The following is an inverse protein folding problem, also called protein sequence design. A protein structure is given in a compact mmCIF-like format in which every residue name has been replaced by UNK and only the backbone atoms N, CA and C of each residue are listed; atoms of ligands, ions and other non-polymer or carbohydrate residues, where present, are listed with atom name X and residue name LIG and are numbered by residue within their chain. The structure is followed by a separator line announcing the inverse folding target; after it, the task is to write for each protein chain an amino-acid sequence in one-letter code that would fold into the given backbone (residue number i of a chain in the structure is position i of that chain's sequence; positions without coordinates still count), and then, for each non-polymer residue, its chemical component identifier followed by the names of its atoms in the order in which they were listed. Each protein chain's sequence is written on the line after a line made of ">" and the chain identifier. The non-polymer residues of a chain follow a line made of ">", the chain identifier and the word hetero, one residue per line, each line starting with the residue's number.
data_IF_064789985274
#
_entry.id   IF_064789985274
#
_cell.length_a   1.000
_cell.length_b   1.000
_cell.length_c   1.000
_cell.angle_alpha   90.00
_cell.angle_beta   90.00
_cell.angle_gamma   90.00
#
_symmetry.space_group_name_H-M   'P 1'
#
loop_
_entity.id
_entity.type
_entity.pdbx_description
1 polymer ?
#
# COMPACT_ATOMS: atom_id res chain seq x y z
N UNK A 1 -3.46 11.87 -10.09
CA UNK A 1 -2.82 10.83 -11.18
C UNK A 1 -2.03 10.81 -10.59
N UNK A 2 -1.57 9.33 -11.27
CA UNK A 2 -0.37 8.73 -11.54
C UNK A 2 0.97 8.85 -12.68
N UNK A 3 0.64 10.77 -13.03
CA UNK A 3 1.04 10.46 -14.74
C UNK A 3 1.45 12.21 -14.75
N UNK A 4 2.18 12.94 -15.91
CA UNK A 4 1.77 14.01 -16.19
C UNK A 4 1.13 14.21 -17.77
N UNK A 5 0.58 15.48 -17.98
CA UNK A 5 0.42 15.81 -19.32
C UNK A 5 1.29 17.08 -20.00
N UNK A 6 1.23 17.11 -20.95
CA UNK A 6 2.35 17.49 -21.69
C UNK A 6 1.37 18.37 -23.13
N UNK A 7 1.61 19.32 -23.41
CA UNK A 7 0.66 19.81 -24.41
C UNK A 7 1.73 20.99 -25.25
N UNK A 8 1.06 20.48 -26.69
CA UNK A 8 2.27 21.23 -27.78
C UNK A 8 0.88 21.16 -28.95
N UNK A 9 1.39 22.24 -29.58
CA UNK A 9 0.24 23.12 -30.43
C UNK A 9 0.58 24.39 -31.70
N UNK A 10 -0.08 24.32 -32.58
CA UNK A 10 0.35 25.64 -33.53
C UNK A 10 -1.04 26.20 -33.84
N UNK A 11 -1.38 27.15 -34.63
CA UNK A 11 -2.42 27.98 -35.11
C UNK A 11 -3.65 27.10 -34.83
N UNK A 12 -3.25 26.01 -35.83
CA UNK A 12 -4.67 24.96 -36.23
C UNK A 12 -5.06 23.86 -35.39
N UNK A 13 -4.45 23.42 -34.14
CA UNK A 13 -4.84 21.94 -33.28
C UNK A 13 -3.62 22.55 -32.41
N UNK A 14 -4.30 21.84 -31.40
CA UNK A 14 -3.45 21.51 -29.63
C UNK A 14 -3.87 19.87 -29.71
N UNK A 15 -2.33 19.14 -29.62
CA UNK A 15 -2.35 18.48 -29.11
C UNK A 15 -1.47 18.04 -27.20
N UNK A 16 -2.60 17.42 -26.59
CA UNK A 16 -2.27 17.14 -25.57
C UNK A 16 -1.84 15.67 -25.12
N UNK A 17 -0.42 15.20 -24.55
CA UNK A 17 -0.01 13.82 -24.41
C UNK A 17 -0.16 13.51 -23.13
N UNK A 18 -0.90 12.65 -22.20
CA UNK A 18 -0.50 12.44 -20.98
C UNK A 18 0.18 11.51 -20.88
N UNK A 19 1.07 11.09 -20.02
CA UNK A 19 2.02 10.00 -19.81
C UNK A 19 1.60 9.31 -18.56
N UNK A 20 1.62 7.93 -18.20
CA UNK A 20 1.53 7.28 -16.61
C UNK A 20 3.15 7.15 -16.42
N UNK A 21 3.12 7.62 -15.17
CA UNK A 21 4.34 7.16 -14.33
C UNK A 21 5.12 5.87 -14.99
N UNK A 22 6.27 5.35 -14.34
CA UNK A 22 6.91 3.72 -14.81
C UNK A 22 5.47 3.12 -13.89
N UNK A 23 5.26 1.98 -14.27
CA UNK A 23 4.77 0.95 -13.35
C UNK A 23 2.70 1.49 -13.03
N UNK A 24 2.73 2.11 -14.07
CA UNK A 24 1.15 3.04 -14.29
C UNK A 24 0.48 2.88 -15.89
N UNK A 25 -0.68 2.59 -15.95
CA UNK A 25 -0.71 2.51 -17.00
C UNK A 25 -2.36 3.27 -17.40
N UNK A 26 -3.12 3.46 -18.64
CA UNK A 26 -4.75 4.06 -18.60
C UNK A 26 -5.25 2.91 -18.56
N UNK A 27 -6.90 2.73 -18.39
CA UNK A 27 -7.47 1.18 -18.05
C UNK A 27 -7.39 0.48 -19.53
N UNK A 28 -7.10 0.91 -21.10
CA UNK A 28 -6.66 0.47 -21.94
C UNK A 28 -5.48 -0.67 -21.94
N UNK A 29 -4.44 -0.15 -21.26
CA UNK A 29 -3.12 -0.90 -21.12
C UNK A 29 -2.06 -0.05 -21.76
N UNK A 30 -2.47 0.93 -21.88
CA UNK A 30 -1.05 2.06 -22.64
C UNK A 30 -1.14 2.85 -21.69
N UNK A 31 0.79 3.25 -21.60
CA UNK A 31 1.67 4.51 -20.79
C UNK A 31 1.46 5.47 -21.15
N UNK A 32 0.37 5.99 -22.45
CA UNK A 32 0.64 6.99 -23.57
C UNK A 32 -0.87 7.25 -23.98
N UNK A 33 -2.01 8.47 -24.21
CA UNK A 33 -3.11 8.82 -24.58
C UNK A 33 -2.37 10.08 -25.51
N UNK A 34 -3.18 10.33 -26.72
CA UNK A 34 -2.96 11.43 -26.73
C UNK A 34 -4.46 12.62 -26.76
N UNK A 35 -5.16 13.55 -26.81
CA UNK A 35 -6.33 14.12 -26.83
C UNK A 35 -5.77 15.01 -27.94
N UNK A 36 -6.72 15.99 -28.66
CA UNK A 36 -6.27 16.74 -30.00
C UNK A 36 -7.75 17.65 -29.54
N UNK A 37 -7.13 18.84 -29.59
CA UNK A 37 -8.15 20.01 -29.34
C UNK A 37 -8.28 21.10 -31.40
N UNK A 38 -9.08 21.20 -31.92
CA UNK A 38 -9.52 21.90 -33.20
C UNK A 38 -9.50 23.67 -32.32
N UNK A 39 -8.45 23.97 -33.02
CA UNK A 39 -8.40 25.48 -32.35
C UNK A 39 -9.42 26.59 -32.59
N UNK A 40 -10.25 26.31 -34.00
CA UNK A 40 -10.92 27.42 -34.87
C UNK A 40 -12.27 27.06 -34.02
N UNK A 41 -12.25 25.43 -33.46
CA UNK A 41 -14.14 25.10 -32.81
C UNK A 41 -14.24 24.76 -31.61
N UNK A 42 -12.98 24.58 -30.82
CA UNK A 42 -12.66 24.03 -29.42
C UNK A 42 -13.10 22.85 -29.30
N UNK A 43 -13.07 22.13 -30.41
CA UNK A 43 -13.67 20.88 -30.31
C UNK A 43 -12.42 19.85 -30.23
N UNK A 44 -12.52 19.07 -29.09
CA UNK A 44 -11.38 18.09 -28.86
C UNK A 44 -11.76 16.12 -28.77
N UNK A 45 -10.86 15.66 -29.14
CA UNK A 45 -10.76 14.34 -29.69
C UNK A 45 -9.95 13.83 -29.18
N UNK A 46 -9.65 12.44 -28.61
CA UNK A 46 -11.83 12.35 -27.71
C UNK A 46 -12.14 13.32 -27.06
N UNK A 47 -13.14 13.18 -26.57
CA UNK A 47 -14.42 14.08 -25.88
C UNK A 47 -13.64 14.22 -24.53
N UNK A 48 -13.57 12.45 -24.11
CA UNK A 48 -13.08 12.36 -22.80
C UNK A 48 -11.58 12.80 -22.29
N UNK A 49 -11.38 13.31 -21.22
CA UNK A 49 -9.86 13.75 -20.47
C UNK A 49 -9.20 12.26 -20.45
N UNK A 50 -8.37 12.71 -20.34
CA UNK A 50 -7.33 11.62 -19.43
C UNK A 50 -7.83 10.60 -18.30
N UNK A 51 -7.83 9.51 -19.04
CA UNK A 51 -8.23 8.48 -17.49
C UNK A 51 -7.45 8.91 -16.24
N UNK A 52 -7.59 8.04 -14.97
CA UNK A 52 -6.51 8.31 -14.25
C UNK A 52 -5.76 6.79 -14.44
N UNK A 53 -4.44 6.95 -14.32
CA UNK A 53 -3.85 6.30 -14.30
C UNK A 53 -3.42 5.10 -13.12
N UNK A 54 -4.25 4.05 -13.55
CA UNK A 54 -3.93 2.65 -12.59
C UNK A 54 -2.85 1.76 -12.50
N UNK A 55 -1.97 1.03 -11.14
CA UNK A 55 -1.03 0.56 -10.97
C UNK A 55 -0.85 -0.22 -11.78
N UNK A 56 0.22 -1.20 -12.18
CA UNK A 56 0.26 -2.04 -12.77
C UNK A 56 1.37 -3.25 -12.23
N UNK A 57 0.61 -4.11 -12.07
CA UNK A 57 1.83 -5.09 -11.32
C UNK A 57 2.08 -6.60 -12.35
N UNK A 58 3.60 -6.63 -12.76
CA UNK A 58 3.99 -7.84 -13.28
C UNK A 58 5.00 -8.71 -12.86
N UNK A 59 4.70 -9.52 -12.23
CA UNK A 59 3.49 -10.37 -12.89
C UNK A 59 2.54 -10.18 -12.04
N UNK A 60 1.17 -10.53 -12.20
CA UNK A 60 0.19 -10.17 -11.49
C UNK A 60 -0.17 -10.95 -10.37
N UNK A 61 -0.86 -10.51 -9.77
CA UNK A 61 -1.48 -10.41 -7.95
C UNK A 61 -2.45 -11.42 -8.27
N UNK A 62 -1.99 -12.47 -7.75
CA UNK A 62 -3.06 -13.62 -7.41
C UNK A 62 -3.63 -13.65 -6.87
N UNK A 63 -4.65 -15.33 -6.69
CA UNK A 63 -5.91 -15.34 -5.86
C UNK A 63 -6.70 -14.32 -5.45
N UNK A 64 -6.90 -12.79 -6.56
CA UNK A 64 -8.17 -11.92 -6.41
C UNK A 64 -7.15 -11.03 -5.82
N UNK A 65 -6.05 -10.35 -5.53
CA UNK A 65 -5.16 -9.71 -5.23
C UNK A 65 -5.55 -8.85 -5.88
N UNK A 66 -5.21 -7.21 -5.71
CA UNK A 66 -5.59 -6.00 -6.01
C UNK A 66 -4.34 -5.36 -6.57
N UNK A 67 -3.72 -4.81 -7.44
CA UNK A 67 -2.59 -4.11 -7.66
C UNK A 67 -3.12 -2.62 -6.96
N UNK A 68 -2.23 -2.36 -6.31
CA UNK A 68 -2.25 -0.98 -5.66
C UNK A 68 -1.06 0.19 -5.78
N UNK A 69 0.19 -0.53 -6.18
CA UNK A 69 1.25 0.52 -6.73
C UNK A 69 1.66 -0.26 -7.67
N UNK A 70 2.99 0.34 -8.06
CA UNK A 70 3.82 -1.06 -8.95
C UNK A 70 4.81 -1.68 -7.94
N UNK A 71 3.95 -3.22 -8.53
CA UNK A 71 4.18 -4.57 -8.37
C UNK A 71 3.77 -4.33 -7.21
N UNK A 72 2.96 -3.50 -6.74
CA UNK A 72 2.43 -4.00 -5.22
C UNK A 72 1.00 -4.62 -4.94
N UNK A 73 0.44 -5.61 -4.84
CA UNK A 73 -0.56 -5.86 -4.67
C UNK A 73 -1.09 -5.84 -2.78
N UNK A 74 -2.40 -5.52 -2.97
CA UNK A 74 -3.38 -5.72 -1.59
C UNK A 74 -4.00 -7.18 -1.28
N UNK A 75 -3.39 -7.71 -0.99
CA UNK A 75 -3.79 -9.36 -1.07
C UNK A 75 -5.55 -9.48 0.28
N UNK A 76 -6.27 -10.72 -0.30
CA UNK A 76 -7.27 -10.72 0.14
C UNK A 76 -6.95 -11.23 1.96
N UNK A 77 -7.67 -11.84 2.85
CA UNK A 77 -7.25 -12.26 3.87
C UNK A 77 -6.70 -13.53 4.32
N UNK A 78 -7.01 -14.50 3.31
CA UNK A 78 -6.81 -15.64 2.99
C UNK A 78 -5.28 -15.70 2.14
N UNK A 79 -4.76 -14.92 1.54
CA UNK A 79 -3.42 -15.09 0.94
C UNK A 79 -2.64 -13.76 1.79
N UNK A 80 -1.41 -14.20 1.43
CA UNK A 80 0.04 -13.29 1.84
C UNK A 80 0.97 -13.30 0.95
N UNK A 81 2.27 -12.06 0.96
CA UNK A 81 2.90 -12.32 0.13
C UNK A 81 3.26 -10.95 -0.83
N UNK A 82 4.14 -11.33 -1.58
CA UNK A 82 4.48 -9.87 -2.80
C UNK A 82 3.14 -9.89 -3.50
N UNK A 83 2.96 -11.48 -4.05
CA UNK A 83 1.62 -11.17 -5.33
C UNK A 83 0.33 -12.22 -4.63
N UNK A 84 0.54 -12.29 -3.17
CA UNK A 84 -0.47 -12.73 -3.19
C UNK A 84 -0.65 -14.57 -2.87
N UNK A 85 0.67 -15.09 -3.55
CA UNK A 85 0.83 -16.78 -3.74
C UNK A 85 0.35 -17.25 -2.77
N UNK A 86 1.12 -17.07 -1.11
CA UNK A 86 0.76 -17.74 -0.37
C UNK A 86 -0.79 -17.82 0.63
N UNK A 87 -1.32 -18.76 0.88
CA UNK A 87 -1.60 -18.61 2.14
C UNK A 87 -1.16 -18.38 3.33
N UNK A 88 -2.55 -17.57 3.93
CA UNK A 88 -1.85 -16.93 5.14
C UNK A 88 -1.97 -17.60 6.15
N UNK A 89 -2.56 -18.86 5.88
CA UNK A 89 -2.75 -20.20 7.38
C UNK A 89 -1.49 -21.46 7.15
N UNK A 90 -0.87 -20.65 5.90
CA UNK A 90 0.23 -21.84 6.21
C UNK A 90 1.45 -21.47 7.27
N UNK A 91 1.22 -20.61 8.31
CA UNK A 91 1.76 -20.40 9.27
C UNK A 91 1.01 -20.53 10.79
N UNK A 92 0.20 -21.66 10.54
CA UNK A 92 0.05 -22.68 12.03
C UNK A 92 0.42 -22.55 13.18
N UNK A 93 0.36 -21.58 14.07
CA UNK A 93 1.30 -21.31 15.31
C UNK A 93 0.44 -22.06 16.31
N UNK A 94 -0.64 -22.45 16.08
CA UNK A 94 -1.47 -22.96 16.95
C UNK A 94 -0.78 -24.66 17.04
N UNK A 95 -0.60 -25.05 15.59
CA UNK A 95 -0.73 -26.40 15.89
C UNK A 95 1.01 -26.52 16.35
N UNK A 96 1.79 -25.64 15.30
CA UNK A 96 3.40 -25.56 15.49
C UNK A 96 4.20 -25.68 16.72
N UNK A 97 3.56 -24.52 17.49
CA UNK A 97 3.58 -23.99 18.58
C UNK A 97 2.71 -24.28 20.15
N UNK A 98 2.26 -25.47 19.80
CA UNK A 98 1.44 -26.09 20.98
C UNK A 98 1.44 -26.22 22.30
N UNK A 99 3.35 -26.66 22.18
CA UNK A 99 3.56 -27.44 23.10
C UNK A 99 4.35 -26.47 24.45
N UNK A 100 4.23 -25.00 23.54
CA UNK A 100 5.43 -24.13 24.44
C UNK A 100 4.54 -22.92 24.49
N UNK A 101 4.74 -21.93 25.19
CA UNK A 101 4.43 -20.70 25.76
C UNK A 101 5.03 -19.93 24.27
N UNK A 102 4.40 -18.97 23.93
CA UNK A 102 4.96 -17.85 22.69
C UNK A 102 4.63 -16.61 22.91
N UNK A 103 5.58 -15.39 22.06
CA UNK A 103 4.87 -14.38 21.62
C UNK A 103 5.49 -14.30 20.38
N UNK A 104 4.41 -13.64 19.89
CA UNK A 104 4.72 -13.69 18.71
C UNK A 104 4.34 -12.02 17.48
N UNK A 105 5.34 -11.75 16.92
CA UNK A 105 5.26 -10.83 15.95
C UNK A 105 4.77 -11.22 14.41
N UNK A 106 3.91 -10.41 14.24
CA UNK A 106 2.93 -11.22 12.65
C UNK A 106 3.02 -9.69 11.68
N UNK A 107 4.05 -9.76 10.78
CA UNK A 107 4.41 -8.77 9.57
C UNK A 107 3.76 -9.56 8.28
N UNK A 108 4.22 -8.75 7.21
CA UNK A 108 3.60 -9.14 5.51
C UNK A 108 3.91 -10.72 5.13
N UNK A 109 5.50 -10.55 5.68
CA UNK A 109 6.88 -11.48 5.53
C UNK A 109 6.82 -12.32 6.53
N UNK A 110 7.25 -12.32 6.95
CA UNK A 110 7.45 -12.87 8.16
C UNK A 110 6.71 -13.11 9.61
N UNK A 111 6.44 -14.42 10.17
CA UNK A 111 6.07 -14.48 11.52
C UNK A 111 7.16 -15.09 12.49
N UNK A 112 7.57 -14.17 13.21
CA UNK A 112 8.75 -13.49 14.56
C UNK A 112 8.36 -14.55 15.67
N UNK A 113 8.13 -15.49 16.43
CA UNK A 113 7.64 -15.97 17.91
C UNK A 113 8.92 -16.33 18.71
N UNK A 114 8.88 -15.83 19.92
CA UNK A 114 9.75 -15.92 20.66
C UNK A 114 9.05 -17.23 21.45
N UNK A 115 9.91 -18.63 22.01
CA UNK A 115 9.56 -19.22 22.79
C UNK A 115 9.75 -19.58 24.19
N UNK A 116 9.22 -20.16 24.70
CA UNK A 116 9.32 -20.69 26.12
C UNK A 116 8.58 -21.64 26.95
N UNK A 117 8.86 -21.97 28.13
CA UNK A 117 8.11 -23.07 28.85
C UNK A 117 7.11 -22.14 29.66
N UNK A 118 6.81 -20.68 29.33
CA UNK A 118 6.11 -19.95 30.22
C UNK A 118 6.27 -19.73 32.03
N UNK A 119 5.25 -20.25 32.58
CA UNK A 119 5.03 -20.26 34.37
C UNK A 119 4.93 -21.92 34.22
N UNK A 120 5.66 -22.92 33.23
CA UNK A 120 5.17 -24.73 33.61
C UNK A 120 6.85 -24.76 34.03
N UNK A 121 7.05 -25.75 35.24
CA UNK A 121 8.64 -25.80 35.35
C UNK A 121 8.97 -26.91 34.02
N UNK A 122 9.19 -26.67 33.54
CA UNK A 122 9.86 -27.50 32.10
C UNK A 122 11.45 -27.01 31.59
N UNK A 123 12.19 -27.72 30.93
CA UNK A 123 13.10 -27.34 29.97
C UNK A 123 12.75 -27.40 28.21
N UNK A 124 13.05 -26.44 28.11
CA UNK A 124 12.92 -26.18 26.73
C UNK A 124 14.01 -27.47 25.95
N UNK A 125 13.68 -27.88 24.78
CA UNK A 125 13.71 -29.16 24.16
C UNK A 125 13.33 -28.68 22.69
N UNK A 126 14.47 -28.02 21.41
CA UNK A 126 16.06 -28.09 21.88
C UNK A 126 15.83 -27.06 22.93
N UNK A 127 17.23 -26.77 24.06
CA UNK A 127 17.43 -25.38 24.27
C UNK A 127 17.83 -24.25 23.41
N UNK A 128 17.72 -24.18 22.30
CA UNK A 128 17.74 -23.32 21.68
C UNK A 128 17.67 -23.80 20.11
N UNK A 129 17.39 -23.19 19.46
CA UNK A 129 16.74 -21.59 19.14
C UNK A 129 15.54 -21.84 19.75
N UNK A 130 15.41 -20.07 20.45
CA UNK A 130 14.11 -19.80 21.16
C UNK A 130 13.84 -18.80 20.41
N UNK A 131 13.71 -18.63 19.29
CA UNK A 131 12.66 -17.89 17.90
C UNK A 131 12.86 -18.53 17.18
N UNK A 132 11.63 -18.70 16.60
CA UNK A 132 10.57 -19.55 15.55
C UNK A 132 10.42 -18.58 14.50
N UNK A 133 10.67 -18.44 13.51
CA UNK A 133 10.34 -17.44 11.86
C UNK A 133 9.44 -18.60 11.31
N UNK A 134 8.96 -18.48 11.01
CA UNK A 134 7.63 -18.74 9.88
C UNK A 134 7.51 -17.97 8.32
N UNK A 135 8.05 -18.05 7.69
CA UNK A 135 8.46 -17.17 6.04
C UNK A 135 6.99 -17.21 5.40
N UNK A 136 7.00 -16.22 4.59
CA UNK A 136 5.85 -15.86 3.69
C UNK A 136 4.98 -17.28 2.75
N UNK A 137 6.19 -18.39 2.88
CA UNK A 137 6.07 -19.69 2.15
C UNK A 137 5.71 -20.55 3.40
N UNK A 138 5.35 -20.66 3.70
CA UNK A 138 5.10 -21.78 5.28
C UNK A 138 6.23 -22.33 5.85
N UNK A 139 7.87 -22.15 5.13
CA UNK A 139 8.42 -22.28 5.74
C UNK A 139 9.15 -22.00 7.41
N UNK A 140 8.99 -22.70 8.74
CA UNK A 140 9.34 -22.88 9.78
C UNK A 140 10.65 -22.76 9.53
N UNK A 141 11.33 -21.69 10.76
CA UNK A 141 12.89 -21.70 10.92
C UNK A 141 13.22 -21.61 12.44
N UNK A 142 13.53 -22.40 13.12
CA UNK A 142 13.82 -24.10 12.46
C UNK A 142 12.54 -25.12 12.47
N UNK A 143 12.97 -26.06 11.68
CA UNK A 143 12.08 -26.77 11.11
C UNK A 143 11.33 -28.03 11.89
N UNK A 144 11.97 -27.64 13.73
CA UNK A 144 12.17 -28.92 14.53
C UNK A 144 10.66 -28.29 15.45
N UNK A 145 9.70 -28.97 15.94
CA UNK A 145 8.94 -28.53 17.08
C UNK A 145 9.51 -28.53 18.39
N UNK A 146 9.52 -27.02 19.09
CA UNK A 146 9.65 -27.35 20.34
C UNK A 146 8.64 -28.03 21.23
N UNK A 147 9.46 -28.37 22.73
CA UNK A 147 8.35 -28.94 23.05
C UNK A 147 8.92 -28.35 24.65
N UNK A 148 8.41 -28.31 25.66
CA UNK A 148 8.58 -28.52 27.27
C UNK A 148 8.55 -29.53 28.07
N UNK A 149 9.72 -30.11 28.54
CA UNK A 149 9.94 -31.40 29.38
C UNK A 149 9.54 -31.10 30.62
N UNK A 150 9.19 -31.13 32.06
CA UNK A 150 9.12 -31.54 33.10
C UNK A 150 10.01 -32.54 33.47
N UNK A 151 11.35 -32.00 33.93
CA UNK A 151 11.97 -33.36 34.77
C UNK A 151 11.20 -34.37 36.07
N UNK A 152 11.17 -35.57 36.26
CA UNK A 152 10.73 -36.32 37.03
C UNK A 152 11.36 -35.78 38.13
N UNK A 153 11.75 -35.09 38.86
CA UNK A 153 12.80 -34.52 40.48
C UNK A 153 11.60 -34.59 41.30
N UNK A 154 11.47 -35.16 41.85
CA UNK A 154 10.79 -35.47 43.46
C UNK A 154 11.37 -34.31 44.07
N UNK A 155 10.50 -32.82 44.02
CA UNK A 155 10.63 -32.43 45.56
C UNK A 155 9.70 -31.43 45.87
N UNK A 156 8.40 -31.32 46.63
CA UNK A 156 8.12 -30.07 47.37
C UNK A 156 7.82 -28.80 46.74
N UNK A 157 6.80 -28.41 46.09
CA UNK A 157 6.35 -27.15 46.92
C UNK A 157 6.45 -25.68 46.72
N UNK A 158 6.00 -24.68 46.06
CA UNK A 158 5.46 -24.23 46.44
C UNK A 158 4.11 -23.20 45.87
N UNK A 159 2.82 -23.32 46.27
CA UNK A 159 2.13 -22.21 45.61
C UNK A 159 2.13 -21.26 46.14
N UNK A 160 1.70 -19.69 45.38
CA UNK A 160 1.05 -18.87 45.42
C UNK A 160 0.66 -17.97 44.15
N UNK A 161 -0.89 -17.82 44.06
CA UNK A 161 -1.41 -17.22 43.19
C UNK A 161 -1.83 -15.91 43.77
N UNK A 162 -1.68 -14.83 43.11
CA UNK A 162 -2.58 -13.38 43.59
C UNK A 162 -2.37 -11.83 42.43
N UNK A 163 -3.49 -11.81 41.70
CA UNK A 163 -3.38 -10.92 41.55
C UNK A 163 -4.01 -9.57 41.57
N UNK A 164 -3.64 -8.54 41.71
CA UNK A 164 -4.29 -7.78 40.45
C UNK A 164 -3.95 -6.18 39.93
N UNK A 165 -4.63 -5.69 38.97
CA UNK A 165 -4.57 -4.29 38.26
C UNK A 165 -5.07 -3.34 39.07
N UNK A 166 -5.72 -2.28 39.16
CA UNK A 166 -5.41 -1.48 37.69
C UNK A 166 -4.42 0.26 37.54
N UNK A 167 -4.49 0.30 36.45
CA UNK A 167 -4.26 1.72 36.06
C UNK A 167 -3.77 2.64 34.94
N UNK A 168 -4.47 3.55 34.47
CA UNK A 168 -4.40 4.16 33.39
C UNK A 168 -3.72 5.24 33.19
N UNK A 169 -3.12 5.44 32.43
CA UNK A 169 -3.29 6.92 31.48
C UNK A 169 -3.07 6.74 29.82
N UNK A 170 -3.79 7.65 29.19
CA UNK A 170 -3.55 8.08 27.69
C UNK A 170 -3.09 9.30 27.70
N UNK A 171 -2.25 9.60 26.73
CA UNK A 171 -1.96 11.19 26.40
C UNK A 171 -1.40 11.27 24.80
N UNK A 172 -3.05 11.40 23.93
CA UNK A 172 -2.94 12.01 22.61
C UNK A 172 -2.27 13.76 22.61
N UNK A 173 -1.27 13.86 21.91
CA UNK A 173 -1.31 14.85 21.65
C UNK A 173 -1.35 15.30 20.47
N UNK A 174 -2.63 16.07 20.19
CA UNK A 174 -2.97 16.98 18.65
C UNK A 174 -1.91 17.96 18.04
N UNK A 175 -1.67 17.61 17.06
CA UNK A 175 -0.74 18.53 16.09
C UNK A 175 -1.94 19.15 15.27
N UNK A 176 -2.28 20.37 15.82
CA UNK A 176 -2.63 21.24 14.96
C UNK A 176 -2.27 21.49 13.97
N UNK A 177 -2.75 21.15 12.28
CA UNK A 177 -1.92 21.77 11.22
C UNK A 177 -2.95 22.78 10.51
N UNK A 178 -2.66 24.18 10.56
CA UNK A 178 -3.27 25.21 10.06
C UNK A 178 -3.68 25.01 8.57
N UNK A 179 -4.87 25.21 8.15
CA UNK A 179 -5.08 24.75 6.74
C UNK A 179 -4.15 26.15 6.04
N UNK A 180 -3.88 25.29 4.62
CA UNK A 180 -3.40 27.06 3.93
C UNK A 180 -4.37 27.18 2.87
N UNK A 181 -4.05 28.63 2.48
CA UNK A 181 -5.08 29.33 1.64
C UNK A 181 -5.82 29.08 0.95
N UNK A 182 -6.80 28.97 0.46
CA UNK A 182 -8.12 28.63 -0.66
C UNK A 182 -7.49 29.56 -1.68
N UNK A 183 -6.79 29.16 -2.80
CA UNK A 183 -6.44 30.05 -3.75
C UNK A 183 -8.01 30.17 -4.93
N UNK A 184 -8.33 30.96 -5.16
CA UNK A 184 -9.70 31.04 -6.01
C UNK A 184 -9.46 31.18 -7.43
N UNK A 185 -9.66 29.92 -8.14
CA UNK A 185 -9.49 29.95 -9.41
C UNK A 185 -10.62 29.72 -10.06
N UNK A 186 -11.34 31.15 -9.64
CA UNK A 186 -12.46 30.96 -10.72
C UNK A 186 -12.79 31.90 -12.09
N UNK A 187 -11.54 32.64 -12.59
CA UNK A 187 -12.00 33.64 -13.54
C UNK A 187 -10.85 32.91 -14.67
N UNK A 188 -9.99 32.39 -14.87
CA UNK A 188 -9.30 31.88 -16.68
C UNK A 188 -10.19 31.17 -17.84
N UNK A 189 -11.56 30.75 -17.05
CA UNK A 189 -12.49 29.99 -18.10
C UNK A 189 -13.02 30.41 -19.12
N UNK A 190 -13.07 31.86 -19.80
CA UNK A 190 -13.68 32.28 -20.56
C UNK A 190 -13.28 32.80 -22.20
N UNK A 191 -11.44 32.47 -22.30
CA UNK A 191 -10.72 33.56 -23.24
C UNK A 191 -10.31 32.48 -24.41
N UNK A 192 -10.13 31.08 -24.48
CA UNK A 192 -9.77 30.50 -25.59
C UNK A 192 -10.67 28.92 -26.02
N UNK A 193 -10.69 29.37 -26.72
CA UNK A 193 -11.44 28.53 -27.49
C UNK A 193 -11.46 26.36 -27.35
N UNK A 194 -9.45 26.18 -27.33
CA UNK A 194 -9.21 24.90 -26.78
C UNK A 194 -8.79 25.10 -25.42
N UNK A 195 -9.68 25.33 -24.29
CA UNK A 195 -9.24 25.00 -22.83
C UNK A 195 -10.37 23.95 -22.11
N UNK A 196 -9.30 22.99 -21.57
CA UNK A 196 -9.73 21.78 -21.33
C UNK A 196 -9.40 21.38 -19.59
N UNK A 197 -9.79 21.37 -18.79
CA UNK A 197 -9.92 20.81 -17.45
C UNK A 197 -9.63 18.93 -17.36
N UNK A 198 -8.33 18.37 -16.99
CA UNK A 198 -7.96 16.76 -16.80
C UNK A 198 -8.35 16.77 -15.19
N UNK A 199 -9.15 16.07 -14.82
CA UNK A 199 -9.31 15.52 -13.60
C UNK A 199 -8.32 15.00 -12.66
N UNK A 200 -8.72 15.04 -11.22
CA UNK A 200 -8.14 13.85 -10.15
C UNK A 200 -6.63 15.08 -9.66
N UNK A 201 -6.62 16.06 -9.96
CA UNK A 201 -5.37 17.16 -9.40
C UNK A 201 -4.06 17.14 -10.46
N UNK A 202 -4.45 18.12 -11.56
CA UNK A 202 -3.55 18.15 -13.06
C UNK A 202 -4.16 19.16 -14.41
N UNK A 203 -4.09 20.27 -13.95
CA UNK A 203 -4.01 21.07 -14.98
C UNK A 203 -5.11 21.58 -15.88
N UNK A 204 -5.00 22.88 -16.25
CA UNK A 204 -5.97 23.92 -17.38
C UNK A 204 -5.10 23.92 -18.54
N UNK A 205 -4.86 23.28 -19.76
CA UNK A 205 -4.39 23.59 -20.47
C UNK A 205 -4.89 24.16 -21.84
N UNK A 206 -4.64 25.57 -21.81
CA UNK A 206 -5.86 26.71 -22.87
C UNK A 206 -4.23 27.09 -23.44
N UNK A 207 -4.99 26.95 -25.27
CA UNK A 207 -4.46 27.64 -25.80
C UNK A 207 -4.39 29.18 -25.93
N UNK A 208 -3.09 30.00 -25.55
CA UNK A 208 -3.55 31.15 -25.53
C UNK A 208 -2.57 31.73 -26.62
N UNK A 209 -2.66 33.77 -26.40
CA UNK A 209 -2.39 33.58 -28.30
C UNK A 209 -1.26 34.21 -28.75
N UNK A 210 0.10 33.46 -27.50
CA UNK A 210 1.26 33.72 -28.04
C UNK A 210 2.08 31.83 -27.92
N UNK A 211 1.24 31.13 -27.34
CA UNK A 211 1.34 29.70 -27.56
C UNK A 211 0.55 28.93 -26.27
N UNK A 212 0.92 27.85 -26.11
CA UNK A 212 -0.35 26.97 -25.18
C UNK A 212 0.33 27.28 -23.20
N UNK A 213 -0.60 27.37 -22.87
CA UNK A 213 -0.70 27.96 -21.42
C UNK A 213 -0.61 26.73 -20.61
N UNK A 214 -0.38 26.19 -19.40
CA UNK A 214 -0.60 24.99 -18.65
C UNK A 214 -0.45 25.50 -17.00
N UNK A 215 -1.80 25.24 -16.24
CA UNK A 215 -2.10 26.54 -15.01
C UNK A 215 -1.53 25.30 -14.24
N UNK A 216 -0.86 25.47 -13.43
CA UNK A 216 -0.78 24.30 -12.60
C UNK A 216 -1.09 24.33 -11.15
N UNK A 217 -2.26 23.63 -10.74
CA UNK A 217 -2.51 23.39 -9.48
C UNK A 217 -1.55 23.57 -8.12
N UNK A 218 -1.44 24.50 -7.15
CA UNK A 218 -0.59 24.31 -6.49
C UNK A 218 -0.53 22.98 -5.67
N UNK A 219 0.69 22.31 -5.69
CA UNK A 219 0.69 21.00 -4.83
C UNK A 219 0.12 20.74 -3.59
N UNK A 220 -0.84 20.01 -3.35
CA UNK A 220 -1.72 19.86 -2.31
C UNK A 220 -0.75 18.97 -1.80
N UNK A 221 0.29 19.26 -0.34
CA UNK A 221 1.48 18.69 0.33
C UNK A 221 0.79 18.27 1.30
#
# INVERSE_FOLDING_TARGET
>A
MHGNVSCTGNHEIMICSGICLPGYAFENGFSELSLQCVLRTGEWSPDQGFPDCEPICSPECMHGGKCIGHNSCLCTKEYRGPRCEYPSDNCDIHERLASVARACEITSEEIICNVSCGDTPGILQPPQPTVYICRVDGTWQPDLKPICVTGIFNSQANKNVTNPIPGFNNDKRLFNAEPPLAHKLQNHFAQFLCCKFFHSNVYEACSGGDGIRIANHPEIE
#
